data_IF_067976255284
#
_entry.id   IF_067976255284
#
_cell.length_a   1.000
_cell.length_b   1.000
_cell.length_c   1.000
_cell.angle_alpha   90.00
_cell.angle_beta   90.00
_cell.angle_gamma   90.00
#
_symmetry.space_group_name_H-M   'P 1'
#
loop_
_entity.id
_entity.type
_entity.pdbx_description
1 polymer ?
#
# COMPACT_ATOMS: atom_id res chain seq x y z
N UNK A 1 16.96 -0.85 1.47
CA UNK A 1 15.65 -1.09 1.12
C UNK A 1 15.42 -0.97 -0.62
N UNK A 2 15.85 0.10 -1.08
CA UNK A 2 15.81 0.02 -2.65
C UNK A 2 16.31 -0.77 -3.59
N UNK A 3 17.77 -1.54 -3.29
CA UNK A 3 18.38 -3.05 -3.64
C UNK A 3 17.28 -4.28 -3.61
N UNK A 4 16.82 -4.36 -2.68
CA UNK A 4 16.34 -5.70 -1.97
C UNK A 4 15.17 -5.31 -2.31
N UNK A 5 14.11 -4.31 -3.22
CA UNK A 5 12.72 -3.61 -2.75
C UNK A 5 11.89 -5.38 -3.44
N UNK A 6 12.31 -6.19 -4.43
CA UNK A 6 11.11 -7.07 -4.90
C UNK A 6 11.01 -8.54 -4.04
N UNK A 7 12.07 -8.19 -2.36
CA UNK A 7 12.03 -9.15 -1.72
C UNK A 7 11.41 -9.10 -0.42
N UNK A 8 10.55 -7.32 -0.40
CA UNK A 8 9.88 -6.89 0.32
C UNK A 8 8.08 -7.68 0.09
N UNK A 9 7.47 -7.81 1.54
CA UNK A 9 5.80 -8.06 2.01
C UNK A 9 6.19 -6.99 3.03
N UNK A 10 4.80 -5.95 2.51
CA UNK A 10 4.65 -4.65 3.05
C UNK A 10 2.92 -5.36 4.18
N UNK A 11 3.15 -4.46 5.33
CA UNK A 11 1.77 -4.16 5.97
C UNK A 11 1.79 -3.07 6.18
N UNK A 12 0.56 -2.44 5.64
CA UNK A 12 0.59 -0.83 5.56
C UNK A 12 -0.63 -0.71 7.31
N UNK A 13 -0.48 0.32 7.26
CA UNK A 13 -0.70 0.45 8.76
C UNK A 13 -1.11 2.11 8.53
N UNK A 14 -2.67 2.02 8.72
CA UNK A 14 -2.95 4.01 8.99
C UNK A 14 -3.26 4.16 10.58
N UNK A 15 -1.91 4.85 11.20
CA UNK A 15 -1.62 4.65 12.62
C UNK A 15 -3.09 4.80 13.44
N UNK A 16 -3.38 6.39 13.01
CA UNK A 16 -4.63 7.02 13.95
C UNK A 16 -6.00 6.33 13.89
N UNK A 17 -5.90 5.41 13.05
CA UNK A 17 -7.48 4.26 12.37
C UNK A 17 -6.58 3.11 13.84
N UNK A 18 -5.68 2.49 13.38
CA UNK A 18 -5.36 1.31 14.09
C UNK A 18 -5.17 1.16 15.61
N UNK A 19 -4.56 2.79 15.92
CA UNK A 19 -4.48 3.12 17.38
C UNK A 19 -5.58 3.56 17.75
N UNK A 20 -6.49 3.37 17.41
CA UNK A 20 -7.93 4.31 18.24
C UNK A 20 -7.81 5.58 18.51
N UNK A 21 -6.74 6.28 18.12
CA UNK A 21 -6.96 7.36 18.32
C UNK A 21 -7.56 8.67 18.09
N UNK A 22 -8.19 9.58 18.95
CA UNK A 22 -9.05 10.25 19.11
C UNK A 22 -9.68 11.05 17.55
N UNK A 23 -10.31 11.66 16.76
CA UNK A 23 -10.61 11.90 16.04
C UNK A 23 -10.21 13.30 15.14
N UNK A 24 -9.87 13.96 16.23
CA UNK A 24 -9.65 15.53 16.43
C UNK A 24 -8.44 15.49 17.31
N UNK A 25 -7.46 16.26 16.96
CA UNK A 25 -6.40 16.62 18.30
C UNK A 25 -6.99 17.75 19.15
N UNK A 26 -6.42 17.74 20.23
CA UNK A 26 -7.15 19.12 21.21
C UNK A 26 -5.98 19.70 21.75
N UNK A 27 -4.54 19.67 21.15
CA UNK A 27 -2.99 20.07 21.01
C UNK A 27 -2.69 20.33 22.73
N UNK A 28 -3.50 19.63 23.75
CA UNK A 28 -3.12 19.46 24.80
C UNK A 28 -3.42 18.30 25.99
N UNK A 29 -3.78 17.49 25.14
CA UNK A 29 -3.91 15.91 26.06
C UNK A 29 -2.20 15.57 26.02
N UNK A 30 -1.56 15.23 26.93
CA UNK A 30 -0.37 13.92 27.34
C UNK A 30 -0.64 13.19 25.76
N UNK A 31 1.11 12.95 25.47
CA UNK A 31 1.57 12.27 24.43
C UNK A 31 0.81 10.78 24.70
N UNK A 32 -0.14 10.12 23.40
CA UNK A 32 -1.15 8.80 23.80
C UNK A 32 0.09 7.35 23.59
N UNK A 33 -0.16 6.31 23.33
CA UNK A 33 0.86 5.15 23.08
C UNK A 33 0.81 4.05 22.46
N UNK A 34 0.08 4.95 21.21
CA UNK A 34 -0.36 4.02 19.83
C UNK A 34 1.05 3.77 19.11
N UNK A 35 2.05 4.29 19.37
CA UNK A 35 3.37 3.57 18.97
C UNK A 35 4.06 2.48 19.31
N UNK A 36 4.13 2.70 20.92
CA UNK A 36 4.01 1.54 22.00
C UNK A 36 3.64 0.17 21.58
N UNK A 37 1.89 0.54 21.14
CA UNK A 37 1.28 -0.70 20.88
C UNK A 37 1.70 -1.25 19.63
N UNK A 38 2.02 -0.64 19.13
CA UNK A 38 2.50 -1.20 17.70
C UNK A 38 4.03 -1.78 17.24
N UNK A 39 5.10 -1.72 18.50
CA UNK A 39 5.94 -1.97 19.12
C UNK A 39 5.45 -3.54 19.65
N UNK A 40 4.40 -3.63 19.92
CA UNK A 40 4.07 -5.10 20.61
C UNK A 40 2.82 -5.88 19.35
N UNK A 41 3.30 -5.22 17.96
CA UNK A 41 2.65 -5.93 17.07
C UNK A 41 3.85 -6.53 16.48
N UNK A 42 5.20 -6.21 16.36
CA UNK A 42 6.16 -6.46 15.37
C UNK A 42 5.91 -8.20 15.35
N UNK A 43 6.15 -8.90 16.64
CA UNK A 43 6.02 -10.71 16.37
C UNK A 43 5.28 -11.04 15.45
N UNK A 44 3.90 -10.34 15.34
CA UNK A 44 2.44 -10.69 14.22
C UNK A 44 3.32 -10.20 13.02
N UNK A 45 3.66 -9.23 12.30
CA UNK A 45 4.08 -8.78 11.44
C UNK A 45 4.92 -10.22 10.80
N UNK A 46 6.37 -10.73 11.69
CA UNK A 46 7.45 -11.36 11.76
C UNK A 46 6.73 -12.66 11.02
N UNK A 47 5.50 -12.97 11.88
CA UNK A 47 4.85 -14.34 11.85
C UNK A 47 4.23 -14.44 10.26
N UNK A 48 3.62 -13.04 9.63
CA UNK A 48 3.05 -13.18 8.66
C UNK A 48 3.73 -13.30 7.51
N UNK A 49 5.34 -13.06 7.70
CA UNK A 49 6.37 -12.99 6.67
C UNK A 49 6.74 -11.71 6.39
N UNK A 50 6.25 -10.82 6.93
CA UNK A 50 6.13 -8.97 6.50
C UNK A 50 7.43 -8.58 6.56
N UNK A 51 8.64 -8.03 6.28
CA UNK A 51 9.83 -7.32 6.01
C UNK A 51 9.75 -5.95 5.89
N UNK A 52 8.65 -5.34 5.62
CA UNK A 52 8.58 -3.92 5.53
C UNK A 52 7.39 -3.25 6.05
N UNK A 53 7.20 -2.59 6.66
CA UNK A 53 5.99 -1.62 6.71
C UNK A 53 5.93 -0.24 6.05
N UNK A 54 4.63 0.13 5.63
CA UNK A 54 4.20 1.11 5.35
C UNK A 54 3.28 1.66 6.74
N UNK A 55 3.70 3.28 7.26
CA UNK A 55 2.79 3.74 7.92
C UNK A 55 2.47 4.98 7.73
N UNK A 56 0.77 5.19 7.56
CA UNK A 56 0.28 5.93 7.13
C UNK A 56 0.60 7.63 7.58
N UNK A 57 -0.08 8.83 7.61
CA UNK A 57 0.89 9.96 8.22
C UNK A 57 0.05 9.85 9.90
N UNK A 58 1.41 10.38 10.41
CA UNK A 58 2.08 9.96 11.19
C UNK A 58 2.47 11.28 12.35
N UNK A 59 2.44 12.68 11.63
CA UNK A 59 3.15 13.70 11.78
C UNK A 59 1.85 14.76 12.82
N UNK A 60 2.08 15.63 13.54
CA UNK A 60 1.33 16.52 14.38
C UNK A 60 0.51 16.98 13.44
N UNK A 61 -0.92 16.61 13.55
CA UNK A 61 -2.27 17.30 12.36
C UNK A 61 -3.54 17.45 13.56
N UNK A 62 -4.87 18.06 12.41
CA UNK A 62 -5.83 18.66 12.90
C UNK A 62 -6.63 17.05 13.57
N UNK A 63 -6.62 16.27 12.61
CA UNK A 63 -7.31 15.23 12.49
C UNK A 63 -7.45 13.97 11.74
N UNK A 64 -7.16 14.27 10.45
CA UNK A 64 -6.84 12.84 10.05
C UNK A 64 -5.37 12.56 9.32
N UNK A 65 -4.35 13.59 9.71
CA UNK A 65 -2.51 12.91 9.55
C UNK A 65 -3.06 13.47 8.08
N UNK A 66 -3.61 13.70 7.23
CA UNK A 66 -3.60 14.51 6.02
C UNK A 66 -3.44 16.13 5.73
N UNK A 67 -3.86 16.38 7.07
CA UNK A 67 -3.81 18.24 7.71
C UNK A 67 -2.99 18.38 8.55
N UNK A 68 -2.15 17.52 8.06
CA UNK A 68 0.01 18.31 8.86
C UNK A 68 0.12 19.72 9.45
N UNK A 69 0.29 19.64 10.12
CA UNK A 69 0.93 21.13 10.89
C UNK A 69 2.19 21.41 11.25
N UNK A 70 2.95 20.21 11.62
CA UNK A 70 4.45 20.06 11.90
C UNK A 70 4.91 18.44 11.29
N UNK A 71 6.13 18.72 10.59
CA UNK A 71 6.57 17.75 10.42
C UNK A 71 7.56 17.21 10.82
N UNK A 72 8.48 17.92 12.02
CA UNK A 72 9.16 17.83 13.19
C UNK A 72 8.91 16.63 14.36
N UNK A 73 7.24 16.78 14.83
CA UNK A 73 6.64 15.94 15.52
C UNK A 73 6.02 14.97 15.50
N UNK A 74 6.03 13.83 15.90
CA UNK A 74 4.93 12.79 15.77
C UNK A 74 3.70 13.00 16.41
N UNK A 75 2.55 12.78 15.70
CA UNK A 75 1.44 13.41 16.72
C UNK A 75 1.00 12.86 17.60
N UNK A 76 0.52 13.73 18.53
CA UNK A 76 1.14 13.19 20.30
C UNK A 76 -0.26 12.22 20.65
N UNK A 77 -1.45 12.15 19.51
CA UNK A 77 -2.50 11.32 19.84
C UNK A 77 -1.57 10.11 19.67
N UNK A 78 -0.53 9.91 18.98
CA UNK A 78 -0.24 8.66 18.79
C UNK A 78 1.02 8.21 19.85
N UNK A 79 1.91 9.45 20.36
CA UNK A 79 3.02 9.32 20.72
C UNK A 79 4.38 10.18 20.80
N UNK A 80 5.31 9.79 21.33
CA UNK A 80 6.61 11.07 21.35
C UNK A 80 7.44 10.52 19.86
N UNK A 81 8.26 11.33 19.82
CA UNK A 81 9.56 11.48 18.85
C UNK A 81 10.35 9.79 19.14
N UNK A 82 10.49 10.28 20.52
CA UNK A 82 11.60 9.03 21.03
C UNK A 82 10.61 7.47 21.04
N UNK A 83 9.50 7.25 20.96
CA UNK A 83 8.89 6.04 20.83
C UNK A 83 8.05 5.86 19.42
N UNK A 84 8.84 6.55 18.22
CA UNK A 84 9.07 6.24 16.87
C UNK A 84 10.71 5.66 16.32
N UNK A 85 11.30 6.41 17.34
CA UNK A 85 12.70 5.95 16.77
C UNK A 85 12.67 4.70 17.55
N UNK A 86 12.10 4.59 18.51
CA UNK A 86 12.43 3.04 19.38
C UNK A 86 11.13 2.03 18.44
N UNK A 87 10.55 2.45 17.72
CA UNK A 87 9.40 1.85 16.47
C UNK A 87 10.66 1.15 15.73
N UNK A 88 11.17 2.19 14.79
CA UNK A 88 11.77 1.92 13.90
C UNK A 88 13.00 1.21 14.27
N UNK A 89 14.02 1.25 15.36
CA UNK A 89 14.61 0.75 15.84
C UNK A 89 14.32 -0.95 16.11
N UNK A 90 13.05 -1.17 16.61
CA UNK A 90 13.03 -2.48 16.81
C UNK A 90 12.53 -3.07 15.41
N UNK A 91 11.78 -2.58 14.36
CA UNK A 91 11.77 -2.93 13.32
C UNK A 91 12.66 -3.61 12.41
N UNK A 92 14.22 -2.62 13.01
CA UNK A 92 14.97 -2.72 12.11
C UNK A 92 15.79 -4.20 12.82
N UNK A 93 15.86 -4.18 14.20
CA UNK A 93 16.48 -5.48 14.79
C UNK A 93 15.54 -6.99 14.11
N UNK A 94 14.71 -6.61 13.58
CA UNK A 94 13.76 -7.75 13.08
C UNK A 94 13.80 -7.98 11.80
N UNK A 95 14.57 -7.21 10.89
CA UNK A 95 14.93 -7.13 9.08
C UNK A 95 13.48 -6.52 8.97
N UNK A 96 12.95 -5.30 9.23
CA UNK A 96 11.56 -4.65 8.80
C UNK A 96 12.17 -3.64 8.57
N UNK A 97 11.90 -2.78 7.56
CA UNK A 97 12.32 -1.82 6.89
C UNK A 97 11.12 -0.93 6.97
N UNK A 98 10.98 0.43 7.29
CA UNK A 98 10.36 1.51 7.36
C UNK A 98 10.07 2.23 6.42
N UNK A 99 8.85 2.63 6.40
CA UNK A 99 8.61 3.95 5.04
C UNK A 99 7.54 4.96 5.74
N UNK A 100 7.25 5.83 5.33
CA UNK A 100 6.68 7.03 6.17
C UNK A 100 5.58 7.27 5.04
N UNK A 101 4.76 7.83 5.40
CA UNK A 101 3.61 9.14 4.59
C UNK A 101 4.64 10.50 4.38
N UNK A 102 4.84 10.93 3.16
CA UNK A 102 4.93 11.99 3.18
C UNK A 102 4.00 12.85 2.35
N UNK A 103 3.60 13.98 3.19
CA UNK A 103 2.37 14.59 2.91
C UNK A 103 2.46 16.09 2.39
N UNK A 104 3.60 15.95 1.33
CA UNK A 104 3.56 17.30 0.76
C UNK A 104 3.12 18.50 -0.45
N UNK A 105 2.01 18.00 -0.41
CA UNK A 105 0.60 18.44 -1.46
C UNK A 105 0.08 19.83 -0.69
N UNK A 106 0.17 19.80 0.12
CA UNK A 106 -0.80 20.64 0.92
C UNK A 106 -0.49 20.63 2.81
N UNK A 107 -0.93 21.11 3.27
CA UNK A 107 -0.86 21.22 4.88
C UNK A 107 -2.05 21.52 5.08
N UNK A 108 -2.23 21.02 6.76
CA UNK A 108 -3.78 21.89 7.20
C UNK A 108 -3.96 23.79 7.52
N UNK A 109 -4.50 23.80 7.91
CA UNK A 109 -4.93 25.47 8.19
C UNK A 109 -4.02 25.82 9.39
N UNK A 110 -3.83 25.09 10.38
CA UNK A 110 -2.97 25.03 11.57
C UNK A 110 -1.42 25.28 11.28
N UNK A 111 -1.24 24.57 10.53
CA UNK A 111 0.75 24.95 9.70
C UNK A 111 0.96 25.87 10.03
N UNK A 112 1.82 26.42 10.50
CA UNK A 112 2.88 27.70 11.07
C UNK A 112 2.49 28.45 10.13
N UNK A 113 2.99 28.34 8.74
CA UNK A 113 3.42 29.49 7.66
C UNK A 113 1.55 29.80 7.25
N UNK A 114 0.74 28.99 7.60
CA UNK A 114 -0.46 29.70 6.67
C UNK A 114 -1.61 30.38 7.74
N UNK A 115 -0.93 29.99 9.43
CA UNK A 115 -1.76 30.62 10.07
C UNK A 115 -1.09 32.19 10.09
N UNK A 116 0.57 32.66 9.59
CA UNK A 116 0.85 33.76 9.52
C UNK A 116 0.44 34.45 8.75
N UNK A 117 -0.01 33.75 7.47
CA UNK A 117 -0.68 34.25 6.30
C UNK A 117 -2.08 34.56 6.40
N UNK A 118 -3.01 33.81 7.60
CA UNK A 118 -4.15 34.01 7.84
C UNK A 118 -3.81 35.58 8.82
N UNK A 119 -2.84 36.13 9.74
CA UNK A 119 -3.07 36.48 10.13
C UNK A 119 -2.00 38.47 10.15
N UNK A 120 -1.43 38.01 8.58
CA UNK A 120 -0.64 39.29 8.08
C UNK A 120 -1.36 39.84 7.03
N UNK A 121 -1.98 38.48 6.26
CA UNK A 121 -2.36 39.20 4.92
C UNK A 121 -1.30 39.25 3.66
N UNK A 122 -1.60 40.45 3.31
CA UNK A 122 -0.53 40.30 2.27
C UNK A 122 1.02 41.01 3.11
N UNK A 123 1.12 40.93 4.00
CA UNK A 123 2.72 41.58 4.17
C UNK A 123 2.89 40.08 5.24
N UNK A 124 2.24 39.12 5.28
CA UNK A 124 3.04 37.69 5.60
C UNK A 124 4.34 36.82 4.15
N UNK A 125 5.62 37.02 5.14
CA UNK A 125 6.40 36.54 4.28
C UNK A 125 6.05 35.28 3.81
N UNK A 126 5.06 34.23 4.01
CA UNK A 126 4.92 33.10 3.98
C UNK A 126 4.01 32.85 2.75
N UNK A 127 3.48 34.54 2.20
CA UNK A 127 2.46 34.18 1.38
C UNK A 127 2.48 33.21 0.03
N UNK A 128 3.90 33.46 -0.53
CA UNK A 128 4.26 32.68 -2.10
C UNK A 128 4.17 31.25 -1.73
N UNK A 129 4.33 30.88 -0.49
CA UNK A 129 4.13 29.25 0.03
C UNK A 129 3.04 28.80 -0.48
N UNK A 130 2.16 29.18 -1.00
CA UNK A 130 0.96 28.54 -0.90
C UNK A 130 0.48 28.73 -2.76
N UNK A 131 -0.29 27.57 -3.47
CA UNK A 131 -0.58 28.30 -4.70
C UNK A 131 -1.55 29.40 -4.88
N UNK A 132 -1.50 30.20 -5.60
CA UNK A 132 -2.73 31.07 -6.42
C UNK A 132 -3.08 31.73 -5.16
N UNK A 133 -2.38 31.91 -4.50
CA UNK A 133 -2.89 33.28 -3.24
C UNK A 133 -3.37 34.37 -3.55
N UNK A 134 -4.53 34.93 -4.22
CA UNK A 134 -5.34 36.33 -4.15
C UNK A 134 -6.03 37.26 -2.97
N UNK A 135 -5.00 37.99 -2.94
CA UNK A 135 -6.17 39.09 -1.60
C UNK A 135 -6.95 39.76 -2.14
N UNK A 136 -7.71 39.78 -3.62
CA UNK A 136 -8.42 40.82 -4.25
C UNK A 136 -9.99 39.86 -3.77
N UNK A 137 -9.78 38.34 -3.01
CA UNK A 137 -11.00 37.81 -3.26
C UNK A 137 -10.82 37.12 -2.08
N UNK A 138 -11.70 36.59 -1.41
CA UNK A 138 -12.19 35.20 -0.77
C UNK A 138 -11.95 34.08 -0.91
N UNK A 139 -11.63 33.12 0.25
CA UNK A 139 -11.82 31.79 0.05
C UNK A 139 -13.23 31.59 0.60
N UNK A 140 -13.35 30.44 -0.46
CA UNK A 140 -14.99 29.61 0.54
C UNK A 140 -14.87 29.26 1.92
N UNK A 141 -13.41 28.79 2.46
CA UNK A 141 -13.44 28.39 3.90
C UNK A 141 -13.59 30.13 4.80
N UNK A 142 -14.07 31.09 4.68
CA UNK A 142 -14.09 32.87 5.12
C UNK A 142 -12.70 33.36 5.05
N UNK A 143 -11.78 32.89 4.83
CA UNK A 143 -10.36 33.75 4.89
C UNK A 143 -11.07 34.87 3.92
N UNK A 144 -10.33 36.01 4.63
CA UNK A 144 -9.89 37.29 3.31
C UNK A 144 -9.44 37.38 2.11
N UNK A 145 -8.92 36.38 2.01
CA UNK A 145 -7.92 35.95 0.65
C UNK A 145 -8.26 34.69 -0.18
N UNK A 146 -7.98 34.32 -1.38
CA UNK A 146 -8.27 33.46 -2.22
C UNK A 146 -6.78 32.50 -2.15
N UNK A 147 -6.96 30.91 -1.88
CA UNK A 147 -5.62 29.68 -1.95
C UNK A 147 -6.21 28.63 -2.78
N UNK A 148 -5.17 28.22 -3.25
CA UNK A 148 -6.14 26.51 -3.82
C UNK A 148 -6.10 25.85 -2.62
N UNK A 149 -7.15 24.93 -2.65
CA UNK A 149 -7.26 23.60 -1.87
C UNK A 149 -7.15 22.60 -2.10
N UNK A 150 -6.62 21.32 -2.24
CA UNK A 150 -5.92 20.02 -2.34
C UNK A 150 -7.76 19.56 -2.68
N UNK A 151 -8.00 19.28 -4.31
CA UNK A 151 -9.05 18.66 -4.70
C UNK A 151 -10.49 19.84 -4.14
N UNK A 152 -10.28 20.64 -3.98
CA UNK A 152 -11.58 21.43 -3.13
C UNK A 152 -11.32 21.83 -1.97
N UNK A 153 -10.93 20.87 -1.25
CA UNK A 153 -11.11 21.34 0.28
C UNK A 153 -9.32 21.75 0.23
N UNK A 154 -10.37 22.60 1.13
CA UNK A 154 -9.80 24.07 1.87
C UNK A 154 -9.55 24.12 2.88
N UNK A 155 -9.82 22.75 3.85
CA UNK A 155 -8.79 22.75 4.77
C UNK A 155 -7.60 22.16 4.82
N UNK A 156 -6.82 21.42 3.85
CA UNK A 156 -6.11 20.94 2.64
C UNK A 156 -5.73 21.99 1.64
N UNK A 157 -4.59 23.25 2.25
CA UNK A 157 -3.73 23.99 1.53
C UNK A 157 -2.77 24.08 1.13
N UNK A 158 -3.23 24.10 -0.63
CA UNK A 158 -2.12 23.64 -1.51
C UNK A 158 -0.80 24.43 -1.57
N UNK A 159 0.35 23.77 -1.49
CA UNK A 159 1.97 24.21 -0.96
C UNK A 159 1.92 24.64 -2.39
N UNK A 160 2.91 24.97 -2.23
CA UNK A 160 3.99 25.94 -3.73
C UNK A 160 5.29 25.21 -4.33
N UNK A 161 5.52 23.60 -4.07
CA UNK A 161 6.94 23.23 -3.79
C UNK A 161 7.48 23.71 -5.02
N UNK A 162 7.40 24.53 -6.17
CA UNK A 162 7.98 24.90 -6.78
C UNK A 162 8.87 26.42 -5.95
N UNK A 163 8.80 26.82 -4.76
CA UNK A 163 9.61 27.91 -4.30
C UNK A 163 10.30 27.54 -3.21
N UNK A 164 12.02 27.47 -3.21
CA UNK A 164 12.85 27.21 -2.82
C UNK A 164 12.65 26.90 -1.45
N UNK A 165 12.25 27.76 -0.50
CA UNK A 165 11.68 27.66 0.73
C UNK A 165 10.97 26.76 1.02
N UNK A 166 9.92 26.40 0.51
CA UNK A 166 9.19 24.64 0.91
C UNK A 166 9.86 24.03 0.69
N UNK A 167 10.65 23.61 -0.27
CA UNK A 167 11.37 22.75 -0.64
C UNK A 167 12.37 22.32 0.22
N UNK A 168 13.21 23.57 0.65
CA UNK A 168 14.44 23.68 1.87
C UNK A 168 13.48 23.26 2.99
N UNK A 169 12.42 23.88 3.65
CA UNK A 169 12.12 22.98 4.70
C UNK A 169 11.15 21.59 4.59
N UNK A 170 10.57 21.17 3.78
CA UNK A 170 10.49 19.47 3.39
C UNK A 170 11.46 18.66 3.80
N UNK A 171 12.61 18.80 2.97
CA UNK A 171 13.91 18.16 2.71
C UNK A 171 14.33 18.49 4.22
N UNK A 172 14.15 19.80 5.30
CA UNK A 172 15.01 19.53 6.84
C UNK A 172 14.12 18.37 7.20
N UNK A 173 13.05 18.51 6.83
CA UNK A 173 12.11 17.50 7.43
C UNK A 173 12.45 16.27 7.96
N UNK A 174 12.61 15.59 6.20
CA UNK A 174 13.14 14.26 5.55
C UNK A 174 14.27 13.98 6.06
N UNK A 175 14.81 15.04 6.04
CA UNK A 175 16.24 14.91 6.61
C UNK A 175 16.60 14.24 7.96
N UNK A 176 15.88 15.15 9.35
CA UNK A 176 15.08 15.16 10.45
C UNK A 176 14.53 13.13 10.52
N UNK A 177 13.76 13.05 10.06
CA UNK A 177 13.22 10.89 9.48
C UNK A 177 14.30 10.34 9.23
N UNK A 178 15.66 10.44 8.41
CA UNK A 178 16.21 9.86 8.01
C UNK A 178 17.20 9.97 9.25
N UNK A 179 17.89 10.90 9.60
CA UNK A 179 18.79 10.77 10.63
C UNK A 179 18.49 10.50 12.29
N UNK A 180 17.52 11.05 12.51
CA UNK A 180 16.78 10.90 14.10
C UNK A 180 16.33 9.80 14.17
N UNK A 181 15.08 9.36 13.06
CA UNK A 181 14.20 7.86 13.02
C UNK A 181 15.13 6.95 12.35
N UNK A 182 15.72 6.93 11.67
CA UNK A 182 16.62 6.32 10.69
C UNK A 182 15.47 5.50 9.68
N UNK A 183 14.55 6.04 9.16
CA UNK A 183 13.57 5.13 8.11
C UNK A 183 14.49 4.93 6.88
N UNK A 184 13.88 4.52 6.25
CA UNK A 184 14.34 3.37 4.93
C UNK A 184 13.66 3.56 3.49
N UNK A 185 12.54 4.55 3.03
CA UNK A 185 11.80 5.34 2.06
C UNK A 185 10.77 6.35 3.31
N UNK A 186 10.11 6.86 2.00
CA UNK A 186 8.82 7.47 1.63
C UNK A 186 7.85 6.94 0.82
N UNK A 187 6.52 7.22 1.43
CA UNK A 187 5.63 7.09 -0.03
C UNK A 187 4.79 9.02 -0.15
N UNK A 188 5.12 9.33 -1.02
CA UNK A 188 4.75 10.67 -1.34
C UNK A 188 2.90 10.67 -1.61
N UNK A 189 2.26 11.15 -0.77
CA UNK A 189 1.13 11.87 -0.80
C UNK A 189 0.25 12.35 -2.14
N UNK A 190 -0.33 12.06 -3.01
CA UNK A 190 -0.65 12.84 -3.89
C UNK A 190 0.23 13.09 -4.67
N UNK A 191 1.06 11.76 -5.56
CA UNK A 191 2.50 12.31 -6.41
C UNK A 191 2.09 12.28 -7.30
N UNK A 192 1.01 12.51 -8.12
CA UNK A 192 0.19 12.47 -9.72
C UNK A 192 0.22 14.30 -9.75
N UNK A 193 0.19 14.86 -8.88
CA UNK A 193 -0.25 16.52 -8.74
C UNK A 193 0.90 16.98 -8.29
N UNK A 194 2.43 16.51 -7.76
CA UNK A 194 3.38 16.81 -7.30
C UNK A 194 4.37 17.94 -8.42
N UNK A 195 4.98 19.02 -8.22
CA UNK A 195 5.75 19.13 -8.99
C UNK A 195 6.32 18.48 -9.30
N UNK A 196 7.29 18.10 -10.92
CA UNK A 196 8.40 17.33 -11.49
C UNK A 196 9.47 17.41 -10.88
N UNK A 197 9.77 18.81 -10.76
CA UNK A 197 11.05 18.91 -10.11
C UNK A 197 11.61 19.38 -9.34
N UNK A 198 10.08 19.35 -8.28
CA UNK A 198 10.50 18.88 -6.63
C UNK A 198 10.57 17.42 -6.61
N UNK A 199 9.92 16.54 -7.35
CA UNK A 199 10.43 15.03 -6.67
C UNK A 199 11.99 14.89 -7.47
N UNK A 200 12.44 15.09 -8.74
CA UNK A 200 13.43 14.91 -9.14
C UNK A 200 14.34 15.33 -8.15
N UNK A 201 14.66 16.35 -7.63
CA UNK A 201 15.09 16.83 -6.49
C UNK A 201 15.35 16.23 -4.90
N UNK A 202 13.94 16.03 -4.57
CA UNK A 202 13.52 15.23 -3.23
C UNK A 202 13.96 13.74 -3.54
N UNK A 203 14.31 13.55 -4.98
CA UNK A 203 14.94 11.61 -4.99
C UNK A 203 16.61 12.15 -5.03
N UNK A 204 17.02 12.74 -5.65
CA UNK A 204 18.30 13.63 -5.94
C UNK A 204 18.46 13.52 -4.08
N UNK A 205 18.10 14.22 -2.83
CA UNK A 205 17.94 14.21 -2.01
C UNK A 205 18.26 13.26 -1.21
N UNK A 206 17.36 12.60 -0.94
CA UNK A 206 17.46 11.17 -0.22
C UNK A 206 17.84 10.32 -0.65
N UNK A 207 18.69 10.36 -1.84
CA UNK A 207 19.60 9.23 -2.21
C UNK A 207 21.06 9.83 -1.72
N UNK A 208 21.10 10.80 -1.46
CA UNK A 208 22.58 11.77 -1.11
C UNK A 208 22.48 11.43 0.29
N UNK A 209 21.47 11.23 0.71
CA UNK A 209 21.46 11.36 2.07
C UNK A 209 21.22 9.76 2.84
N UNK A 210 20.89 8.76 1.99
CA UNK A 210 20.83 7.30 2.36
C UNK A 210 20.70 6.88 0.47
N UNK A 211 22.03 6.04 0.20
CA UNK A 211 21.91 5.73 -1.47
C UNK A 211 21.08 4.45 -1.04
N UNK A 212 20.72 3.95 -0.54
CA UNK A 212 19.56 2.64 -0.95
C UNK A 212 18.17 3.36 -0.32
N UNK A 213 17.90 4.20 0.11
CA UNK A 213 16.53 4.98 0.28
C UNK A 213 15.35 4.81 -0.90
N UNK A 214 14.22 4.37 -0.83
CA UNK A 214 13.15 3.97 -1.54
C UNK A 214 12.18 4.71 -1.64
N UNK A 215 11.39 5.66 -3.25
CA UNK A 215 10.39 6.12 -2.91
C UNK A 215 9.08 5.57 -3.72
N UNK A 216 8.19 5.76 -3.20
CA UNK A 216 6.99 5.58 -3.71
C UNK A 216 6.32 6.53 -4.04
N UNK A 217 5.21 6.41 -5.15
CA UNK A 217 4.20 7.62 -4.74
C UNK A 217 2.48 7.04 -5.04
N UNK A 218 1.95 7.44 -4.62
CA UNK A 218 0.46 7.22 -4.38
C UNK A 218 0.08 7.79 -6.10
N UNK A 219 -0.41 7.05 -7.18
CA UNK A 219 -0.69 7.78 -8.38
C UNK A 219 -1.91 6.65 -8.89
N UNK A 220 -2.94 7.24 -8.93
CA UNK A 220 -4.35 6.22 -9.07
C UNK A 220 -4.07 6.45 -10.36
N UNK A 221 -4.11 6.98 -11.74
CA UNK A 221 -4.34 6.97 -12.91
C UNK A 221 -2.85 7.35 -13.48
N UNK A 222 -3.23 7.15 -15.07
CA UNK A 222 -2.29 7.62 -16.29
C UNK A 222 -1.28 6.71 -16.26
N UNK A 223 0.08 7.09 -17.12
CA UNK A 223 1.04 6.47 -17.27
C UNK A 223 1.77 6.25 -16.26
N UNK A 224 2.56 5.16 -15.56
CA UNK A 224 3.17 5.31 -14.42
C UNK A 224 4.85 5.40 -14.54
N UNK A 225 5.03 5.45 -15.86
CA UNK A 225 6.74 5.90 -16.17
C UNK A 225 6.64 7.47 -16.11
N UNK A 226 5.64 8.01 -16.17
CA UNK A 226 5.78 9.19 -15.63
C UNK A 226 6.54 9.97 -14.38
N UNK A 227 6.16 9.28 -13.29
CA UNK A 227 6.36 9.39 -12.15
C UNK A 227 7.53 8.39 -11.35
N UNK A 228 7.48 6.63 -11.82
CA UNK A 228 7.98 5.69 -11.67
C UNK A 228 9.28 5.71 -12.58
N UNK A 229 10.69 5.92 -12.75
CA UNK A 229 11.47 6.30 -13.49
C UNK A 229 12.87 6.74 -12.60
N UNK A 230 14.08 6.04 -13.40
CA UNK A 230 15.89 6.42 -12.66
C UNK A 230 15.24 8.05 -12.52
N UNK A 231 16.04 8.60 -11.40
CA UNK A 231 16.40 9.69 -10.64
C UNK A 231 14.82 10.24 -10.17
N UNK A 232 13.50 10.01 -10.29
CA UNK A 232 12.54 10.52 -9.49
C UNK A 232 11.88 9.54 -8.47
N UNK A 233 11.10 8.50 -8.73
CA UNK A 233 10.64 7.94 -7.95
C UNK A 233 10.93 6.17 -8.20
N UNK A 234 10.84 5.70 -7.17
CA UNK A 234 11.36 3.98 -7.55
C UNK A 234 10.16 3.33 -7.75
N UNK A 235 8.67 3.56 -7.59
CA UNK A 235 7.54 2.64 -7.43
C UNK A 235 6.56 3.56 -7.52
N UNK A 236 5.36 3.30 -7.77
CA UNK A 236 3.83 4.04 -7.72
C UNK A 236 2.93 2.72 -7.29
N UNK A 237 2.39 3.31 -6.28
CA UNK A 237 0.44 2.44 -6.32
C UNK A 237 -0.01 2.07 -7.30
N UNK A 238 -0.47 0.69 -7.64
CA UNK A 238 -0.90 -0.04 -8.46
C UNK A 238 -2.08 -0.39 -8.60
N UNK A 239 -3.18 0.68 -8.68
CA UNK A 239 -4.18 1.30 -8.63
C UNK A 239 -4.66 -0.01 -9.97
N UNK A 240 -4.14 0.07 -11.27
CA UNK A 240 -5.10 -0.76 -12.18
C UNK A 240 -4.98 -2.03 -11.89
N UNK A 241 -4.20 -2.37 -11.26
CA UNK A 241 -3.94 -3.80 -10.61
C UNK A 241 -4.98 -4.12 -9.96
N UNK A 242 -5.01 -3.00 -8.95
CA UNK A 242 -6.17 -3.21 -7.54
C UNK A 242 -7.75 -3.55 -7.40
N UNK A 243 -7.97 -2.86 -9.10
CA UNK A 243 -9.23 -3.28 -9.75
C UNK A 243 -9.69 -4.32 -10.03
N UNK A 244 -8.72 -5.01 -10.88
CA UNK A 244 -8.83 -6.16 -11.79
C UNK A 244 -8.59 -7.33 -10.39
N UNK A 245 -8.07 -7.10 -9.93
CA UNK A 245 -7.90 -8.21 -8.55
C UNK A 245 -9.48 -8.51 -7.69
N UNK A 246 -10.37 -7.92 -7.64
CA UNK A 246 -11.83 -7.95 -7.10
C UNK A 246 -13.02 -7.90 -7.97
N UNK A 247 -12.74 -6.83 -9.23
CA UNK A 247 -13.56 -7.33 -9.78
C UNK A 247 -14.14 -8.44 -11.06
N UNK A 248 -12.27 -8.93 -11.70
CA UNK A 248 -12.50 -10.25 -11.86
C UNK A 248 -13.36 -11.33 -11.55
N UNK A 249 -13.37 -11.19 -9.93
CA UNK A 249 -13.97 -12.81 -8.92
C UNK A 249 -15.81 -12.16 -9.70
N UNK A 250 -15.68 -10.74 -9.11
CA UNK A 250 -17.43 -10.53 -8.88
C UNK A 250 -18.14 -9.98 -9.98
N UNK A 251 -17.41 -10.03 -11.21
CA UNK A 251 -18.06 -10.23 -12.39
C UNK A 251 -17.82 -11.39 -13.52
N UNK A 252 -17.44 -12.36 -13.16
CA UNK A 252 -16.84 -13.48 -13.65
C UNK A 252 -16.05 -13.13 -14.88
N UNK A 253 -15.32 -12.84 -15.14
CA UNK A 253 -14.39 -12.43 -15.93
C UNK A 253 -13.09 -11.83 -15.62
N UNK A 254 -12.01 -13.11 -15.91
CA UNK A 254 -10.99 -12.31 -15.59
C UNK A 254 -10.08 -11.93 -17.10
N UNK A 255 -11.11 -11.79 -17.89
CA UNK A 255 -10.57 -11.20 -19.27
C UNK A 255 -9.77 -10.10 -18.40
N UNK A 256 -10.22 -9.13 -17.53
CA UNK A 256 -10.21 -8.11 -17.00
C UNK A 256 -8.10 -7.61 -16.47
N UNK A 257 -8.74 -8.60 -15.39
CA UNK A 257 -6.90 -8.80 -14.96
C UNK A 257 -6.06 -9.14 -15.70
N UNK A 258 -6.11 -10.07 -16.85
CA UNK A 258 -5.55 -10.73 -17.94
C UNK A 258 -4.96 -9.83 -18.65
N UNK A 259 -6.00 -9.16 -19.45
CA UNK A 259 -5.76 -7.49 -19.77
C UNK A 259 -4.23 -6.98 -19.21
N UNK A 260 -4.69 -6.41 -17.75
CA UNK A 260 -4.01 -5.33 -17.01
C UNK A 260 -2.75 -6.18 -17.25
N UNK A 261 -2.64 -7.35 -16.95
CA UNK A 261 -1.33 -7.97 -16.53
C UNK A 261 -0.17 -7.63 -17.53
N UNK A 262 -1.00 -8.48 -18.63
CA UNK A 262 -0.57 -8.39 -20.21
C UNK A 262 -0.29 -6.77 -20.50
N UNK A 263 -0.59 -5.83 -20.41
CA UNK A 263 -0.32 -4.53 -20.51
C UNK A 263 0.59 -3.88 -20.08
N UNK A 264 0.66 -4.58 -18.81
CA UNK A 264 1.71 -4.11 -17.62
C UNK A 264 3.26 -4.85 -17.93
N UNK A 265 3.00 -6.15 -17.82
CA UNK A 265 3.82 -7.22 -17.54
C UNK A 265 4.00 -8.27 -18.91
N UNK A 266 3.07 -7.92 -19.69
CA UNK A 266 3.75 -8.94 -20.82
C UNK A 266 4.96 -8.63 -21.77
N UNK A 267 5.54 -9.35 -22.78
CA UNK A 267 6.03 -9.31 -23.64
C UNK A 267 6.62 -7.65 -23.81
N UNK A 268 5.65 -6.86 -23.90
CA UNK A 268 5.36 -5.67 -24.85
C UNK A 268 5.10 -5.14 -23.43
N UNK A 269 4.67 -5.44 -22.51
CA UNK A 269 4.76 -4.42 -21.10
C UNK A 269 5.22 -3.19 -20.90
N UNK A 270 4.20 -2.18 -20.44
CA UNK A 270 4.48 -0.83 -20.66
C UNK A 270 5.50 -0.87 -18.93
N UNK A 271 5.55 -1.34 -18.01
CA UNK A 271 5.99 -1.24 -16.70
C UNK A 271 6.93 -2.60 -16.73
N UNK A 272 7.25 -3.43 -17.29
CA UNK A 272 8.17 -4.73 -17.25
C UNK A 272 9.53 -4.80 -16.50
N UNK A 273 9.45 -3.44 -16.56
CA UNK A 273 10.77 -3.21 -15.53
C UNK A 273 10.65 -2.40 -14.06
N UNK A 274 9.51 -1.78 -14.21
CA UNK A 274 9.08 -1.48 -12.69
C UNK A 274 8.62 -2.51 -11.62
N UNK A 275 8.64 -2.56 -10.16
CA UNK A 275 8.46 -2.95 -9.39
C UNK A 275 7.10 -2.47 -8.66
N UNK A 276 5.77 -2.51 -9.37
CA UNK A 276 4.66 -1.38 -8.76
C UNK A 276 4.37 -2.24 -7.53
N UNK A 277 4.02 -1.19 -6.71
CA UNK A 277 3.48 -1.37 -4.88
C UNK A 277 1.51 -1.97 -5.23
N UNK A 278 1.43 -3.39 -4.81
CA UNK A 278 0.29 -4.15 -4.74
C UNK A 278 -0.15 -4.19 -4.08
N UNK A 279 -1.60 -3.73 -3.88
CA UNK A 279 -2.64 -4.04 -2.63
C UNK A 279 -3.93 -4.62 -3.25
N UNK A 280 -4.72 -5.18 -2.41
CA UNK A 280 -6.05 -5.71 -2.57
C UNK A 280 -7.24 -4.74 -1.92
N UNK A 281 -6.61 -3.71 -0.49
CA UNK A 281 -7.48 -2.78 -0.05
C UNK A 281 -6.49 -1.98 0.45
N UNK A 282 -6.74 -0.37 0.84
CA UNK A 282 -5.93 0.60 1.57
C UNK A 282 -6.97 1.25 2.44
N UNK A 283 -6.17 2.68 3.12
CA UNK A 283 -6.95 3.82 3.75
C UNK A 283 -7.97 4.18 2.97
N UNK A 284 -8.04 4.43 2.05
CA UNK A 284 -8.86 5.09 0.82
C UNK A 284 -10.20 4.51 -0.28
N UNK A 285 -9.86 2.77 -0.36
CA UNK A 285 -11.10 1.99 -0.76
C UNK A 285 -11.61 1.13 -0.07
N UNK A 286 -12.63 0.64 -0.43
CA UNK A 286 -13.51 -0.39 0.37
C UNK A 286 -12.44 -1.81 0.89
N UNK A 287 -12.89 -1.90 2.09
CA UNK A 287 -11.97 -3.16 2.09
C UNK A 287 -12.81 -4.44 1.21
N UNK A 288 -11.43 -5.41 0.97
CA UNK A 288 -11.77 -6.42 -0.11
C UNK A 288 -13.02 -7.75 0.55
N UNK A 289 -13.03 -7.61 2.19
CA UNK A 289 -14.51 -8.52 2.29
C UNK A 289 -15.63 -7.76 2.09
N UNK A 290 -15.32 -6.57 2.18
CA UNK A 290 -17.09 -5.51 1.55
C UNK A 290 -16.99 -5.56 0.44
N UNK A 291 -16.06 -5.69 -0.27
CA UNK A 291 -15.95 -5.29 -1.97
C UNK A 291 -16.79 -6.38 -2.74
N UNK A 292 -16.26 -7.88 -1.89
CA UNK A 292 -16.23 -9.17 -2.88
C UNK A 292 -18.02 -9.88 -2.38
N UNK A 293 -18.33 -10.17 -3.89
CA UNK A 293 -20.00 -10.31 -3.48
C UNK A 293 -19.98 -12.13 -2.52
N UNK A 294 -18.91 -12.65 -3.53
CA UNK A 294 -18.58 -13.97 -2.92
C UNK A 294 -16.91 -14.05 -2.23
N UNK A 295 -17.32 -13.84 -0.94
CA UNK A 295 -16.42 -13.69 0.03
C UNK A 295 -15.66 -15.44 0.39
N UNK A 296 -15.73 -16.21 -0.52
CA UNK A 296 -15.26 -17.60 -0.70
C UNK A 296 -13.78 -17.57 -1.11
N UNK A 297 -13.83 -16.15 -2.40
CA UNK A 297 -13.44 -16.05 -2.71
C UNK A 297 -11.98 -15.19 -2.87
N UNK A 298 -11.64 -14.61 -1.43
CA UNK A 298 -11.22 -14.00 -0.31
C UNK A 298 -9.50 -14.94 -0.44
N UNK A 299 -9.34 -15.80 -0.51
CA UNK A 299 -8.13 -16.78 -0.36
C UNK A 299 -7.49 -16.48 -1.71
N UNK A 300 -8.25 -16.74 -2.95
CA UNK A 300 -7.53 -16.92 -4.35
C UNK A 300 -6.76 -15.23 -4.51
N UNK A 301 -7.98 -14.32 -3.77
CA UNK A 301 -7.63 -12.65 -4.57
C UNK A 301 -6.27 -12.52 -3.75
N UNK A 302 -5.82 -13.16 -2.23
CA UNK A 302 -4.72 -12.76 -1.98
C UNK A 302 -3.83 -14.15 -2.59
N UNK A 303 -4.00 -14.99 -3.24
CA UNK A 303 -2.94 -15.73 -3.53
C UNK A 303 -2.70 -14.86 -4.77
N UNK A 304 -3.56 -14.06 -5.99
CA UNK A 304 -3.10 -13.28 -6.91
C UNK A 304 -2.08 -12.27 -6.51
N UNK A 305 -2.72 -11.33 -5.33
CA UNK A 305 -1.59 -10.33 -5.01
C UNK A 305 -0.10 -10.86 -4.62
N UNK A 306 -0.31 -12.04 -3.83
CA UNK A 306 1.43 -12.84 -3.40
C UNK A 306 2.10 -12.85 -4.94
N UNK A 307 1.52 -13.30 -6.09
CA UNK A 307 1.80 -13.99 -6.81
C UNK A 307 2.06 -13.55 -8.46
N UNK A 308 1.28 -12.63 -8.49
CA UNK A 308 1.57 -11.38 -9.69
C UNK A 308 2.93 -10.72 -9.68
N UNK A 309 3.31 -10.25 -10.78
CA UNK A 309 4.86 -9.38 -10.78
C UNK A 309 4.05 -7.96 -9.78
N UNK A 310 5.57 -7.78 -9.16
CA UNK A 310 5.51 -6.65 -8.15
C UNK A 310 5.50 -6.04 -6.64
N UNK A 311 5.04 -5.50 -5.59
CA UNK A 311 5.66 -5.88 -4.39
C UNK A 311 4.04 -5.91 -3.74
N UNK A 312 3.60 -6.89 -2.76
CA UNK A 312 2.23 -7.18 -2.21
C UNK A 312 2.85 -6.34 -1.06
N UNK A 313 1.42 -5.94 -0.46
CA UNK A 313 1.16 -5.08 0.62
C UNK A 313 -0.08 -5.75 1.16
N UNK A 314 -0.31 -6.03 2.47
CA UNK A 314 -1.20 -6.31 3.61
C UNK A 314 -1.78 -5.04 3.81
N UNK A 315 -2.73 -4.74 4.17
CA UNK A 315 -3.30 -3.40 5.16
C UNK A 315 -4.22 -4.23 5.91
N UNK A 316 -3.40 -3.61 7.37
CA UNK A 316 -3.86 -3.90 8.79
C UNK A 316 -5.30 -4.09 8.77
N UNK A 317 -5.77 -5.46 9.42
CA UNK A 317 -6.84 -5.99 9.35
C UNK A 317 -7.57 -6.61 7.87
N UNK A 318 -6.85 -6.61 7.16
CA UNK A 318 -7.07 -7.40 5.85
C UNK A 318 -6.84 -8.67 5.73
N UNK A 319 -5.88 -9.20 6.85
CA UNK A 319 -5.14 -10.60 7.25
C UNK A 319 -6.44 -11.55 8.45
N UNK A 320 -7.62 -10.79 8.52
CA UNK A 320 -8.43 -10.89 9.28
C UNK A 320 -9.89 -10.94 8.56
N UNK A 321 -9.92 -10.36 7.38
CA UNK A 321 -11.03 -10.17 6.50
C UNK A 321 -11.96 -9.31 7.10
N UNK A 322 -11.65 -8.27 7.69
CA UNK A 322 -12.00 -7.03 7.97
C UNK A 322 -13.05 -5.97 6.92
N UNK A 323 -13.90 -6.10 7.63
CA UNK A 323 -15.63 -5.14 6.28
C UNK A 323 -15.03 -3.66 7.02
N UNK A 324 -15.57 -2.64 5.78
CA UNK A 324 -15.51 -1.59 5.51
C UNK A 324 -15.92 -0.65 4.78
N UNK A 325 -17.09 0.07 4.58
CA UNK A 325 -16.76 0.60 3.45
C UNK A 325 -17.34 2.45 3.00
N UNK A 326 -16.55 3.17 2.36
CA UNK A 326 -16.99 4.34 2.30
C UNK A 326 -18.08 5.20 2.78
N UNK A 327 -18.40 5.51 3.45
CA UNK A 327 -19.74 6.00 3.41
C UNK A 327 -20.11 7.93 3.63
N UNK A 328 -20.94 8.27 3.01
CA UNK A 328 -21.18 9.59 3.04
C UNK A 328 -19.69 10.61 2.95
N UNK A 329 -18.82 9.98 2.23
CA UNK A 329 -17.65 10.47 2.17
C UNK A 329 -16.36 10.50 3.27
N UNK A 330 -16.76 9.65 4.10
CA UNK A 330 -16.38 9.49 5.71
C UNK A 330 -15.51 8.14 4.74
N UNK A 331 -14.35 7.64 5.55
CA UNK A 331 -13.32 6.94 5.76
C UNK A 331 -12.99 6.04 6.76
N UNK A 332 -13.83 6.63 8.06
CA UNK A 332 -13.93 5.89 9.40
C UNK A 332 -14.10 4.74 9.44
N UNK A 333 -14.82 3.80 8.20
CA UNK A 333 -15.04 2.12 8.15
C UNK A 333 -13.89 1.65 7.92
N UNK A 334 -13.28 2.16 6.74
CA UNK A 334 -11.66 2.21 6.40
C UNK A 334 -10.70 2.29 7.19
N UNK A 335 -10.84 2.73 8.16
CA UNK A 335 -9.82 2.92 9.20
C UNK A 335 -9.80 2.43 10.51
N UNK A 336 -10.87 1.02 10.62
CA UNK A 336 -11.08 1.44 12.44
C UNK A 336 -10.27 0.83 13.44
N UNK A 337 -10.16 1.02 14.53
CA UNK A 337 -9.86 0.63 15.63
C UNK A 337 -9.16 -0.85 15.38
N UNK A 338 -8.04 -1.35 15.90
CA UNK A 338 -7.63 -2.71 16.09
C UNK A 338 -7.68 -3.37 17.24
N UNK A 339 -6.85 -2.09 18.19
CA UNK A 339 -6.39 -2.71 19.03
C UNK A 339 -7.50 -3.10 20.51
N UNK A 340 -8.30 -2.53 20.57
CA UNK A 340 -9.61 -2.87 21.21
C UNK A 340 -10.36 -4.16 21.21
N UNK A 341 -10.36 -4.48 19.48
CA UNK A 341 -11.00 -5.57 19.32
C UNK A 341 -10.53 -7.01 19.90
N UNK A 342 -9.19 -7.05 19.71
CA UNK A 342 -8.20 -7.79 20.19
C UNK A 342 -8.27 -8.78 21.56
N UNK A 343 -8.26 -7.42 22.46
CA UNK A 343 -8.20 -7.65 23.78
C UNK A 343 -9.37 -8.15 24.61
N UNK A 344 -10.56 -7.88 23.91
CA UNK A 344 -12.08 -8.42 24.48
C UNK A 344 -12.54 -9.00 23.52
N UNK A 345 -13.35 -10.24 24.01
CA UNK A 345 -13.53 -11.05 23.26
C UNK A 345 -15.17 -10.72 23.13
N UNK A 346 -15.34 -9.56 23.00
CA UNK A 346 -16.69 -8.45 22.93
C UNK A 346 -16.35 -7.27 22.32
N UNK A 347 -17.00 -7.16 21.09
CA UNK A 347 -16.78 -5.50 20.98
C UNK A 347 -17.17 -4.44 21.22
N UNK A 348 -17.13 -3.55 22.37
CA UNK A 348 -17.42 -2.51 22.46
C UNK A 348 -16.41 -0.82 21.30
N UNK A 349 -17.65 -0.59 20.43
CA UNK A 349 -16.85 0.04 19.85
C UNK A 349 -17.51 0.01 18.25
N UNK A 350 -16.67 -1.17 17.88
CA UNK A 350 -16.85 -1.43 16.53
C UNK A 350 -18.04 -1.07 15.78
N UNK A 351 -18.19 -0.62 14.56
CA UNK A 351 -20.10 -1.25 14.11
C UNK A 351 -19.67 -2.62 13.87
N UNK A 352 -20.98 -3.02 13.97
CA UNK A 352 -21.33 -4.68 13.45
C UNK A 352 -21.00 -5.40 11.67
N UNK A 353 -20.56 -3.59 11.06
CA UNK A 353 -20.28 -4.24 9.82
C UNK A 353 -18.40 -3.84 9.73
N UNK A 354 -17.38 -3.66 11.07
CA UNK A 354 -16.39 -3.80 10.64
C UNK A 354 -16.06 -5.27 10.82
N UNK A 355 -16.71 -6.29 11.48
CA UNK A 355 -16.17 -7.30 12.42
C UNK A 355 -15.26 -8.42 11.31
N UNK A 356 -14.61 -8.91 11.63
CA UNK A 356 -13.62 -9.96 10.96
C UNK A 356 -14.67 -11.35 10.11
N UNK A 357 -13.94 -11.79 9.27
CA UNK A 357 -14.89 -12.91 8.32
C UNK A 357 -14.80 -13.96 9.96
N UNK A 358 -16.19 -14.92 9.68
CA UNK A 358 -16.39 -15.39 10.78
C UNK A 358 -15.03 -16.88 10.89
N UNK A 359 -14.26 -16.99 9.50
CA UNK A 359 -13.11 -17.78 9.63
C UNK A 359 -11.74 -16.95 9.78
N UNK A 360 -11.58 -15.91 9.86
CA UNK A 360 -10.36 -15.44 9.79
C UNK A 360 -9.33 -16.17 10.32
N UNK A 361 -9.03 -17.43 10.75
CA UNK A 361 -7.81 -17.61 11.08
C UNK A 361 -7.16 -18.47 10.14
N UNK A 362 -8.19 -18.85 9.06
CA UNK A 362 -7.66 -19.36 7.66
C UNK A 362 -6.92 -18.69 6.61
N UNK A 363 -7.74 -17.48 6.76
CA UNK A 363 -7.24 -16.23 6.16
C UNK A 363 -5.54 -15.62 6.47
N UNK A 364 -5.61 -15.92 7.80
CA UNK A 364 -4.01 -15.30 8.65
C UNK A 364 -3.44 -16.23 8.15
N UNK A 365 -3.25 -17.48 7.82
CA UNK A 365 -2.78 -18.79 7.80
C UNK A 365 -2.18 -18.89 6.45
N UNK A 366 -3.67 -19.02 5.77
CA UNK A 366 -3.36 -18.67 4.07
C UNK A 366 -2.27 -17.58 3.76
N UNK A 367 -1.79 -16.41 4.09
CA UNK A 367 -1.29 -15.43 4.11
C UNK A 367 0.42 -15.44 4.45
N UNK A 368 0.52 -16.45 5.51
CA UNK A 368 1.55 -16.89 6.23
C UNK A 368 2.34 -18.01 4.88
N UNK A 369 1.72 -18.87 4.75
CA UNK A 369 1.99 -19.83 3.66
C UNK A 369 2.29 -19.15 2.47
N UNK A 370 1.57 -17.93 1.71
CA UNK A 370 1.54 -17.20 0.59
C UNK A 370 3.01 -16.53 0.91
N UNK A 371 3.24 -15.89 1.95
CA UNK A 371 4.76 -15.24 2.03
C UNK A 371 5.90 -15.94 2.05
N UNK A 372 5.76 -17.25 2.72
CA UNK A 372 6.72 -18.21 2.52
C UNK A 372 7.02 -18.71 1.11
N UNK A 373 5.73 -19.29 0.39
CA UNK A 373 6.26 -19.33 -0.37
C UNK A 373 6.78 -18.10 -1.58
N UNK A 374 6.82 -17.44 -1.93
CA UNK A 374 6.88 -16.10 -2.16
C UNK A 374 8.34 -15.70 -2.00
N UNK A 375 8.55 -15.96 -0.61
CA UNK A 375 10.12 -16.04 0.21
C UNK A 375 10.96 -17.04 -0.54
N UNK A 376 10.53 -17.88 -0.83
CA UNK A 376 11.29 -19.35 -1.23
C UNK A 376 11.51 -19.86 -2.85
N UNK A 377 10.66 -18.28 -3.74
CA UNK A 377 10.45 -18.96 -4.77
C UNK A 377 10.67 -17.66 -5.62
N UNK A 378 12.59 -17.74 -6.49
CA UNK A 378 12.42 -16.25 -6.80
C UNK A 378 11.88 -15.45 -8.03
N UNK A 379 10.93 -17.02 -8.80
CA UNK A 379 10.31 -16.48 -10.16
C UNK A 379 9.22 -15.34 -9.43
N UNK A 380 8.70 -15.58 -8.22
CA UNK A 380 7.58 -14.61 -7.99
C UNK A 380 8.02 -13.35 -7.66
N UNK A 381 9.18 -13.23 -6.85
CA UNK A 381 10.06 -11.80 -6.71
C UNK A 381 10.39 -11.52 -8.20
N UNK A 382 10.80 -11.65 -9.10
CA UNK A 382 10.93 -11.34 -10.36
C UNK A 382 9.86 -10.41 -11.75
N UNK A 383 9.95 -9.86 -12.20
CA UNK A 383 8.99 -8.92 -13.02
C UNK A 383 8.65 -10.39 -14.57
N UNK A 384 9.29 -11.77 -14.44
CA UNK A 384 8.92 -12.53 -15.67
C UNK A 384 7.49 -13.23 -15.58
N UNK A 385 6.69 -12.74 -16.79
CA UNK A 385 5.24 -12.89 -16.50
C UNK A 385 4.58 -13.35 -17.79
N UNK A 386 3.86 -14.51 -18.05
CA UNK A 386 3.16 -14.99 -18.97
C UNK A 386 1.77 -15.59 -18.83
N UNK A 387 0.79 -15.14 -19.87
CA UNK A 387 -0.25 -15.79 -19.35
C UNK A 387 -0.50 -16.61 -20.17
N UNK A 388 -1.00 -18.11 -19.80
CA UNK A 388 -1.10 -19.11 -20.35
C UNK A 388 -2.55 -20.32 -20.12
N UNK A 389 -3.21 -19.34 -19.87
CA UNK A 389 -5.13 -19.10 -20.37
C UNK A 389 -5.91 -18.22 -19.41
N UNK A 390 -6.39 -17.82 -20.35
CA UNK A 390 -7.78 -16.63 -19.77
C UNK A 390 -9.04 -17.59 -20.07
N UNK A 391 -10.23 -17.36 -19.19
CA UNK A 391 -11.72 -17.68 -19.45
C UNK A 391 -12.33 -16.67 -18.39
N UNK A 392 -13.87 -16.37 -18.86
CA UNK A 392 -14.69 -15.89 -17.92
C UNK A 392 -14.01 -15.98 -16.23
N UNK A 393 -13.86 -17.80 -15.77
CA UNK A 393 -13.79 -17.73 -14.49
C UNK A 393 -12.68 -18.93 -13.89
N UNK A 394 -11.86 -18.94 -14.77
CA UNK A 394 -10.51 -19.40 -15.12
C UNK A 394 -9.83 -18.39 -15.15
N UNK A 395 -8.09 -18.09 -14.88
CA UNK A 395 -7.44 -17.78 -14.93
C UNK A 395 -5.20 -18.33 -14.05
N UNK A 396 -5.04 -18.61 -15.63
CA UNK A 396 -3.67 -19.46 -15.64
C UNK A 396 -2.34 -18.83 -15.92
N UNK A 397 -1.76 -18.42 -15.38
CA UNK A 397 -0.13 -17.49 -15.59
C UNK A 397 0.90 -18.39 -15.36
N UNK A 398 2.11 -17.83 -15.97
CA UNK A 398 3.35 -18.33 -15.41
C UNK A 398 4.10 -17.16 -15.21
N UNK A 399 5.03 -17.14 -13.89
CA UNK A 399 5.65 -16.74 -13.44
C UNK A 399 7.29 -17.29 -13.40
N UNK A 400 8.10 -16.80 -14.05
CA UNK A 400 9.50 -16.94 -14.25
C UNK A 400 10.82 -16.03 -14.02
N UNK A 401 11.73 -16.77 -13.45
CA UNK A 401 13.20 -16.03 -13.33
C UNK A 401 14.23 -17.34 -14.15
N UNK A 402 15.20 -16.45 -14.52
CA UNK A 402 16.35 -17.96 -15.23
C UNK A 402 16.54 -19.09 -14.92
N UNK A 403 16.05 -19.27 -13.44
CA UNK A 403 15.88 -20.32 -12.72
C UNK A 403 15.21 -21.44 -12.12
N UNK A 404 14.08 -20.66 -12.42
CA UNK A 404 12.78 -21.06 -12.03
C UNK A 404 11.27 -20.50 -13.24
N UNK A 405 10.30 -21.45 -13.07
CA UNK A 405 8.80 -21.06 -13.27
C UNK A 405 7.99 -22.00 -12.57
N UNK A 406 6.86 -20.71 -11.85
CA UNK A 406 6.18 -21.22 -11.21
C UNK A 406 4.82 -20.76 -12.08
N UNK A 407 4.09 -21.90 -12.02
CA UNK A 407 2.33 -21.88 -12.33
C UNK A 407 1.42 -21.23 -11.81
N UNK A 408 0.63 -20.57 -12.15
CA UNK A 408 -0.42 -20.07 -11.02
C UNK A 408 -1.84 -20.40 -11.71
N UNK A 409 -2.74 -20.68 -11.55
CA UNK A 409 -4.14 -21.44 -11.99
C UNK A 409 -5.51 -21.02 -11.22
N UNK A 410 -6.33 -19.87 -10.81
CA UNK A 410 -7.17 -19.49 -10.38
C UNK A 410 -8.55 -20.18 -11.15
N UNK A 411 -9.61 -20.16 -10.01
CA UNK A 411 -10.88 -20.40 -10.52
C UNK A 411 -11.95 -19.57 -9.92
N UNK A 412 -12.72 -18.80 -9.86
CA UNK A 412 -14.02 -17.95 -9.06
C UNK A 412 -15.00 -18.49 -9.10
N UNK A 413 -15.21 -19.74 -10.37
CA UNK A 413 -16.62 -20.50 -10.19
C UNK A 413 -16.69 -21.38 -8.77
N UNK A 414 -18.49 -21.64 -8.24
CA UNK A 414 -18.51 -22.07 -7.11
C UNK A 414 -18.25 -24.17 -7.47
N UNK A 415 -17.71 -24.21 -8.47
CA UNK A 415 -17.76 -25.96 -8.75
C UNK A 415 -15.99 -25.70 -9.04
N UNK A 416 -15.24 -26.91 -8.99
CA UNK A 416 -14.10 -27.25 -9.12
C UNK A 416 -13.93 -27.23 -11.33
N UNK A 417 -12.52 -26.95 -12.09
CA UNK A 417 -12.21 -26.90 -13.31
C UNK A 417 -11.42 -27.36 -13.15
N UNK A 418 -11.21 -28.13 -14.41
CA UNK A 418 -9.86 -28.57 -15.37
C UNK A 418 -9.66 -27.27 -16.43
N UNK A 419 -8.01 -26.90 -16.03
CA UNK A 419 -7.47 -26.37 -17.20
C UNK A 419 -6.21 -26.79 -18.23
N UNK A 420 -6.82 -27.14 -19.04
CA UNK A 420 -5.77 -27.43 -20.15
C UNK A 420 -4.61 -26.42 -20.52
N UNK A 421 -3.27 -26.38 -20.12
CA UNK A 421 -2.32 -25.08 -20.79
C UNK A 421 -1.32 -26.22 -21.61
N UNK A 422 -0.64 -24.92 -22.04
CA UNK A 422 0.35 -25.25 -23.54
C UNK A 422 1.69 -24.65 -23.64
N UNK A 423 2.89 -24.82 -23.95
CA UNK A 423 4.06 -24.07 -23.77
C UNK A 423 4.69 -24.16 -22.58
N UNK A 424 4.59 -25.12 -22.30
CA UNK A 424 5.31 -24.99 -20.50
C UNK A 424 6.47 -26.65 -20.97
N UNK A 425 7.56 -26.76 -20.17
CA UNK A 425 8.86 -27.24 -20.46
C UNK A 425 7.89 -28.81 -20.47
N UNK A 426 8.71 -29.80 -21.25
CA UNK A 426 8.01 -31.14 -21.41
C UNK A 426 8.53 -32.10 -20.43
N UNK A 427 7.55 -33.03 -19.90
CA UNK A 427 8.68 -34.15 -19.00
C UNK A 427 8.78 -33.94 -17.72
N UNK A 428 7.96 -32.81 -17.19
CA UNK A 428 8.35 -32.43 -15.69
C UNK A 428 7.41 -32.67 -14.93
N UNK A 429 7.28 -32.90 -13.45
CA UNK A 429 6.42 -33.07 -12.22
C UNK A 429 6.26 -31.97 -11.93
N UNK A 430 5.02 -31.25 -11.71
CA UNK A 430 4.60 -30.12 -11.27
C UNK A 430 3.98 -30.84 -9.65
N UNK A 431 4.31 -30.31 -8.80
CA UNK A 431 3.69 -29.94 -7.49
C UNK A 431 2.83 -28.68 -6.89
N UNK A 432 1.93 -28.85 -6.12
CA UNK A 432 1.41 -27.74 -5.65
C UNK A 432 1.74 -27.44 -4.53
N UNK A 433 1.94 -25.99 -4.31
CA UNK A 433 3.02 -25.23 -3.20
C UNK A 433 1.97 -25.12 -1.87
N UNK A 434 0.42 -25.41 -2.33
CA UNK A 434 -0.60 -25.23 -1.02
C UNK A 434 -1.33 -26.18 -0.79
N UNK A 435 -0.86 -27.51 -1.42
CA UNK A 435 -1.45 -28.72 -1.56
C UNK A 435 -1.03 -30.02 -1.92
N UNK A 436 0.47 -30.11 -1.20
CA UNK A 436 1.39 -31.05 -1.72
C UNK A 436 0.87 -32.60 -1.39
N UNK A 437 -0.22 -32.88 -1.55
CA UNK A 437 -1.22 -34.37 -2.12
C UNK A 437 -1.42 -34.08 -3.77
N UNK A 438 -1.06 -32.60 -4.32
CA UNK A 438 -1.67 -32.65 -5.66
C UNK A 438 -0.69 -32.68 -6.74
N UNK A 439 -0.52 -33.24 -7.82
CA UNK A 439 0.82 -32.99 -8.45
C UNK A 439 0.22 -33.25 -9.84
N UNK A 440 0.61 -32.65 -11.20
CA UNK A 440 0.56 -32.80 -12.25
C UNK A 440 1.39 -33.41 -13.26
N UNK A 441 1.60 -33.72 -14.44
CA UNK A 441 2.94 -33.96 -15.60
C UNK A 441 2.86 -32.76 -16.39
N UNK A 442 3.66 -32.51 -16.86
CA UNK A 442 3.59 -31.74 -18.45
C UNK A 442 3.96 -32.98 -19.17
N UNK A 443 3.50 -33.61 -20.05
CA UNK A 443 3.44 -34.55 -21.19
C UNK A 443 4.11 -33.94 -22.09
N UNK A 444 4.20 -33.41 -23.36
CA UNK A 444 4.63 -32.91 -24.68
C UNK A 444 4.90 -31.38 -24.17
N UNK A 445 4.60 -31.15 -23.09
CA UNK A 445 4.58 -29.34 -23.22
C UNK A 445 3.25 -28.87 -22.91
N UNK A 446 2.42 -29.88 -22.34
CA UNK A 446 1.18 -29.58 -21.66
C UNK A 446 0.74 -30.27 -20.73
N UNK A 447 -0.14 -29.03 -19.48
CA UNK A 447 -0.81 -29.93 -18.60
C UNK A 447 -2.01 -29.67 -18.27
N UNK A 448 -2.72 -31.13 -17.51
CA UNK A 448 -4.31 -30.33 -17.10
C UNK A 448 -4.07 -30.27 -15.72
N UNK A 449 -4.28 -29.20 -15.12
CA UNK A 449 -4.63 -28.71 -14.21
C UNK A 449 -6.29 -28.64 -13.03
N UNK A 450 -6.21 -29.54 -12.43
CA UNK A 450 -7.77 -29.87 -11.52
C UNK A 450 -7.18 -28.48 -10.40
N UNK A 451 -8.30 -27.50 -10.73
CA UNK A 451 -8.25 -25.99 -10.07
C UNK A 451 -9.82 -26.43 -9.36
N UNK A 452 -9.44 -26.29 -7.68
CA UNK A 452 -10.50 -26.62 -6.75
C UNK A 452 -11.73 -24.82 -7.09
N UNK A 453 -12.52 -25.56 -6.63
CA UNK A 453 -13.84 -23.85 -6.73
C UNK A 453 -13.70 -22.94 -5.75
N UNK A 454 -13.62 -22.09 -5.87
CA UNK A 454 -13.12 -20.31 -5.18
C UNK A 454 -11.45 -20.79 -4.87
N UNK A 455 -10.85 -21.70 -5.83
CA UNK A 455 -9.55 -22.06 -5.72
C UNK A 455 -8.43 -21.39 -6.61
N UNK A 456 -7.29 -21.57 -5.57
CA UNK A 456 -5.90 -21.57 -6.04
C UNK A 456 -4.90 -23.08 -6.41
N UNK A 457 -4.00 -23.00 -7.46
CA UNK A 457 -2.98 -24.02 -7.13
C UNK A 457 -1.35 -23.07 -7.80
N UNK A 458 -0.69 -23.52 -6.95
CA UNK A 458 0.76 -22.56 -7.23
C UNK A 458 1.69 -23.78 -7.30
N UNK A 459 1.79 -23.74 -8.54
CA UNK A 459 2.39 -25.54 -8.98
C UNK A 459 3.96 -24.98 -9.46
N UNK A 460 5.12 -25.72 -8.90
CA UNK A 460 6.57 -25.90 -9.04
C UNK A 460 6.94 -27.22 -9.65
N UNK A 461 7.83 -27.18 -10.40
CA UNK A 461 9.02 -28.48 -10.79
C UNK A 461 9.49 -29.01 -9.10
N UNK A 462 8.65 -30.03 -9.15
CA UNK A 462 9.80 -30.96 -8.18
C UNK A 462 10.98 -31.26 -8.98
N UNK A 463 12.01 -30.77 -7.73
CA UNK A 463 13.00 -31.07 -8.00
C UNK A 463 13.49 -32.74 -7.79
#
# INVERSE_FOLDING_TARGET
MKSTISNRIFYHIYPLGMCGAPLKNDFSSPAGDGLKKLVDRIPHLISLGVNAVYIGPLFESTAHGYDTLDYWHVDRRLGTNEDLSAFVSKCHENGIAVVLDAVFNHTGRHFFAFKDLQEKGAASVYKDWYKNVDFGKKSPAGDNFYYEGWSGNYDLVKLNTSNPAVSEHLFGAVRHWIEDFGIDGLRLDAADVLDPHFMDALASFCHTAKPDFWLMGEVVHGDYTKWARPGRLDSVTNYELYKGLWSSFNDHNFFEISWTLNRQFGTEGLYKNLQLYNFVENHDVNRLASVLKDTANIFAVYALLFTVPGIPSIYYGGEWGLRGIKKNGSDAELRPPVFETMNHGESSGVSAECKPLVDSSGLENMIRILSRIRKDHPALRSLGYRQLLVASDQFVFSRYCDSEEIIVAVNASNQGANAVVSGLPANKKLIDLLDEGYSTHTGSGKASIDIPRHGVRILAEQK
#
